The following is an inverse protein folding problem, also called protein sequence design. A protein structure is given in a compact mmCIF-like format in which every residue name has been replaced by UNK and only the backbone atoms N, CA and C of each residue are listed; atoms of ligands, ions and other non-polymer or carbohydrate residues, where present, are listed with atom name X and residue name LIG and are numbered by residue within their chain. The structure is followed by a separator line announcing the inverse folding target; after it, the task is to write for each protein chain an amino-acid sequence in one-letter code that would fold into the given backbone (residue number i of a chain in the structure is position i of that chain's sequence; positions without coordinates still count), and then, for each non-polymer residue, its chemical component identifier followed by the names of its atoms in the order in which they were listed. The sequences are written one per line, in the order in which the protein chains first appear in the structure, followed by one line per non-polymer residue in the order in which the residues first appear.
data_IF_623575919752
#
_entry.id   IF_623575919752
#
_cell.length_a   1.000
_cell.length_b   1.000
_cell.length_c   1.000
_cell.angle_alpha   90.00
_cell.angle_beta   90.00
_cell.angle_gamma   90.00
#
_symmetry.space_group_name_H-M   'P 1'
#
loop_
_entity.id
_entity.type
_entity.pdbx_description
1 polymer ?
#
# COMPACT_ATOMS: atom_id res chain seq x y z
N UNK A 1 35.82 23.78 -44.03
CA UNK A 1 35.14 23.09 -44.63
C UNK A 1 35.72 21.70 -45.15
N UNK A 2 35.70 19.99 -44.79
CA UNK A 2 34.89 19.89 -43.40
C UNK A 2 35.20 19.49 -42.15
N UNK A 3 35.90 20.21 -41.31
CA UNK A 3 34.56 19.72 -40.25
C UNK A 3 34.03 17.84 -40.20
N UNK A 4 35.12 16.95 -39.78
CA UNK A 4 34.35 15.69 -39.17
C UNK A 4 33.24 15.81 -38.43
N UNK A 5 32.05 15.23 -39.17
CA UNK A 5 30.64 14.64 -38.06
C UNK A 5 31.64 14.04 -37.39
N UNK A 6 31.55 13.76 -36.28
CA UNK A 6 31.26 13.21 -35.02
C UNK A 6 29.51 13.26 -35.10
N UNK A 7 29.17 11.21 -35.53
CA UNK A 7 28.17 11.00 -35.81
C UNK A 7 27.75 10.51 -34.07
N UNK A 8 26.54 11.68 -33.33
CA UNK A 8 25.89 10.90 -32.39
C UNK A 8 25.11 9.94 -32.38
N UNK A 9 26.15 8.41 -31.65
CA UNK A 9 25.21 7.26 -31.88
C UNK A 9 23.81 7.56 -30.72
N UNK A 10 23.25 7.32 -31.48
CA UNK A 10 21.41 7.33 -31.46
C UNK A 10 21.54 6.32 -30.07
N UNK A 11 21.14 6.89 -28.85
CA UNK A 11 20.69 5.85 -27.49
C UNK A 11 19.84 4.85 -27.91
N UNK A 12 19.57 4.07 -28.82
CA UNK A 12 18.45 3.22 -28.30
C UNK A 12 18.27 2.52 -27.35
N UNK A 13 17.28 2.86 -26.62
CA UNK A 13 16.29 3.02 -25.26
C UNK A 13 16.20 1.55 -24.74
N UNK A 14 16.73 0.77 -24.97
CA UNK A 14 17.09 -0.66 -24.61
C UNK A 14 18.51 -1.03 -23.81
N UNK A 15 17.78 -1.88 -23.23
CA UNK A 15 18.97 -1.60 -21.49
C UNK A 15 20.27 -2.90 -22.63
N UNK A 16 21.51 -2.10 -22.22
CA UNK A 16 22.92 -3.22 -22.88
C UNK A 16 23.21 -3.75 -22.71
N UNK A 17 22.16 -5.28 -22.77
CA UNK A 17 22.63 -6.11 -22.12
C UNK A 17 23.80 -7.16 -22.14
N UNK A 18 24.45 -6.92 -23.35
CA UNK A 18 26.05 -7.39 -23.73
C UNK A 18 27.41 -6.55 -23.02
N UNK A 19 27.14 -5.48 -23.04
CA UNK A 19 27.79 -4.35 -21.92
C UNK A 19 27.97 -4.65 -20.47
N UNK A 20 26.28 -5.12 -20.13
CA UNK A 20 26.63 -5.35 -18.91
C UNK A 20 26.82 -6.69 -18.31
N UNK A 21 26.76 -7.83 -19.07
CA UNK A 21 27.11 -9.18 -19.13
C UNK A 21 28.60 -9.00 -19.01
N UNK A 22 29.22 -8.20 -19.90
CA UNK A 22 30.91 -8.43 -19.34
C UNK A 22 31.20 -7.71 -18.29
N UNK A 23 30.82 -6.62 -17.71
CA UNK A 23 31.47 -6.26 -16.57
C UNK A 23 30.96 -7.29 -15.31
N UNK A 24 29.70 -8.10 -15.67
CA UNK A 24 29.34 -9.38 -14.58
C UNK A 24 30.61 -10.12 -14.66
N UNK A 25 30.66 -11.06 -16.24
CA UNK A 25 31.85 -11.87 -16.01
C UNK A 25 32.57 -11.59 -15.61
N UNK A 26 33.48 -10.02 -15.65
CA UNK A 26 34.85 -9.74 -15.05
C UNK A 26 34.95 -9.57 -13.70
N UNK A 27 33.52 -9.52 -12.79
CA UNK A 27 33.65 -9.09 -11.59
C UNK A 27 33.71 -10.81 -10.35
N UNK A 28 32.72 -11.50 -11.35
CA UNK A 28 32.01 -12.87 -10.62
C UNK A 28 32.85 -14.32 -11.21
N UNK A 29 32.92 -15.11 -10.41
CA UNK A 29 32.99 -16.80 -10.92
C UNK A 29 32.08 -16.91 -11.78
N UNK A 30 31.87 -17.94 -12.90
CA UNK A 30 31.19 -18.64 -13.77
C UNK A 30 30.05 -18.61 -13.14
N UNK A 31 29.61 -19.27 -12.39
CA UNK A 31 28.25 -19.64 -11.28
C UNK A 31 27.29 -18.25 -10.62
N UNK A 32 28.49 -17.43 -9.60
CA UNK A 32 27.85 -16.40 -9.64
C UNK A 32 27.32 -15.28 -10.56
N UNK A 33 28.37 -15.60 -12.17
CA UNK A 33 27.76 -14.86 -12.81
C UNK A 33 26.44 -14.98 -13.53
N UNK A 34 26.36 -16.12 -13.75
CA UNK A 34 25.32 -16.60 -14.20
C UNK A 34 24.11 -16.42 -13.34
N UNK A 35 24.02 -16.26 -12.15
CA UNK A 35 22.80 -16.21 -11.42
C UNK A 35 22.65 -14.53 -11.17
N UNK A 36 23.58 -13.62 -11.26
CA UNK A 36 23.59 -12.34 -11.62
C UNK A 36 23.09 -12.05 -12.97
N UNK A 37 23.37 -12.64 -13.90
CA UNK A 37 22.68 -12.25 -15.29
C UNK A 37 21.44 -12.84 -15.31
N UNK A 38 21.01 -13.99 -15.00
CA UNK A 38 19.32 -14.40 -14.67
C UNK A 38 18.84 -13.14 -14.12
N UNK A 39 19.02 -12.82 -12.87
CA UNK A 39 18.45 -11.94 -11.73
C UNK A 39 18.42 -10.61 -13.20
N UNK A 40 19.11 -9.75 -13.30
CA UNK A 40 19.55 -8.65 -14.24
C UNK A 40 18.17 -8.80 -15.14
N UNK A 41 18.65 -9.64 -16.26
CA UNK A 41 17.51 -10.44 -17.47
C UNK A 41 16.52 -10.09 -16.81
N UNK A 42 16.15 -10.48 -15.61
CA UNK A 42 14.71 -10.31 -15.43
C UNK A 42 14.36 -9.37 -14.96
N UNK A 43 14.75 -8.72 -13.86
CA UNK A 43 14.86 -6.82 -13.44
C UNK A 43 14.75 -6.22 -14.00
N UNK A 44 15.22 -6.39 -15.43
CA UNK A 44 15.08 -5.08 -16.62
C UNK A 44 14.18 -6.11 -17.93
N UNK A 45 13.19 -7.26 -18.08
CA UNK A 45 12.92 -7.55 -18.69
C UNK A 45 11.26 -6.93 -18.60
N UNK A 46 11.32 -6.70 -17.25
CA UNK A 46 9.51 -5.94 -17.02
C UNK A 46 9.31 -4.59 -17.66
N UNK A 47 10.41 -4.01 -18.56
CA UNK A 47 10.18 -3.08 -19.36
C UNK A 47 10.14 -1.94 -18.61
N UNK A 48 11.28 -1.16 -19.03
CA UNK A 48 11.42 -0.04 -18.25
C UNK A 48 11.00 1.18 -19.59
N UNK A 49 9.79 1.67 -18.82
CA UNK A 49 9.03 3.10 -19.37
C UNK A 49 10.11 4.06 -19.74
N UNK A 50 11.21 4.38 -19.01
CA UNK A 50 12.11 5.00 -19.85
C UNK A 50 13.45 3.91 -19.16
N UNK A 51 15.06 4.17 -19.80
CA UNK A 51 16.01 3.86 -19.33
C UNK A 51 16.69 4.89 -18.05
N UNK A 52 17.08 4.60 -17.09
CA UNK A 52 17.23 5.69 -16.07
C UNK A 52 18.64 5.72 -16.70
N UNK A 53 19.47 7.01 -16.92
CA UNK A 53 20.16 7.89 -17.47
C UNK A 53 21.95 7.18 -16.64
N UNK A 54 22.52 6.80 -17.17
CA UNK A 54 24.29 6.32 -16.60
C UNK A 54 24.97 4.86 -17.20
N UNK A 55 24.54 4.60 -18.67
CA UNK A 55 24.82 3.43 -18.96
C UNK A 55 25.22 2.05 -18.19
N UNK A 56 25.86 1.26 -18.68
CA UNK A 56 26.05 0.10 -18.04
C UNK A 56 26.39 0.07 -17.02
N UNK A 57 27.51 0.28 -16.18
CA UNK A 57 28.31 0.96 -15.17
C UNK A 57 27.10 0.42 -13.86
N UNK A 58 26.02 1.21 -14.40
CA UNK A 58 25.22 2.29 -13.74
C UNK A 58 23.90 0.84 -13.47
N UNK A 59 23.52 0.22 -14.62
CA UNK A 59 22.40 -0.63 -14.65
C UNK A 59 22.97 -1.66 -13.87
N UNK A 60 24.49 -2.35 -14.00
CA UNK A 60 24.71 -3.26 -13.03
C UNK A 60 24.80 -3.11 -11.69
N UNK A 61 25.24 -2.01 -11.78
CA UNK A 61 25.23 -1.84 -10.24
C UNK A 61 24.32 -1.51 -9.47
N UNK A 62 23.06 -0.90 -9.99
CA UNK A 62 21.62 -0.78 -9.50
C UNK A 62 21.20 -2.12 -9.51
N UNK A 63 20.80 -3.16 -10.33
CA UNK A 63 20.30 -4.25 -10.40
C UNK A 63 21.09 -5.17 -8.80
N UNK A 64 22.30 -5.67 -9.08
CA UNK A 64 23.28 -6.02 -8.06
C UNK A 64 23.26 -6.15 -6.70
N UNK A 65 23.05 -4.39 -7.10
CA UNK A 65 22.57 -4.00 -5.50
C UNK A 65 21.53 -4.28 -4.72
N UNK A 66 20.54 -4.00 -5.91
CA UNK A 66 19.36 -4.44 -5.31
C UNK A 66 18.85 -6.14 -4.94
N UNK A 67 19.65 -6.96 -5.57
CA UNK A 67 19.85 -8.59 -5.26
C UNK A 67 20.94 -8.74 -3.87
N UNK A 68 21.80 -7.79 -3.85
CA UNK A 68 22.52 -8.06 -2.89
C UNK A 68 21.62 -7.33 -1.38
N UNK A 69 21.24 -6.29 -1.66
CA UNK A 69 19.97 -5.81 -0.15
C UNK A 69 18.98 -6.84 0.02
N UNK A 70 18.66 -7.67 -1.18
CA UNK A 70 17.30 -8.70 -0.99
C UNK A 70 17.54 -9.89 -0.79
N UNK A 71 19.07 -9.82 -0.50
CA UNK A 71 19.58 -11.31 -0.24
C UNK A 71 19.14 -12.31 0.70
N UNK A 72 18.75 -11.58 1.97
CA UNK A 72 17.92 -12.00 3.18
C UNK A 72 16.77 -11.45 3.06
N UNK A 73 15.38 -11.87 3.81
CA UNK A 73 14.96 -11.04 3.84
C UNK A 73 13.17 -12.56 4.36
N UNK A 74 12.94 -12.02 5.81
CA UNK A 74 11.80 -13.18 5.93
C UNK A 74 10.33 -13.01 5.29
N UNK A 75 9.55 -14.05 5.32
CA UNK A 75 8.29 -13.90 5.00
C UNK A 75 7.56 -12.58 5.36
N UNK A 76 6.90 -11.98 4.50
CA UNK A 76 6.13 -10.70 4.99
C UNK A 76 6.76 -9.50 5.46
N UNK A 77 8.35 -9.60 5.12
CA UNK A 77 9.32 -8.43 5.65
C UNK A 77 9.20 -7.53 4.40
N UNK A 78 9.15 -6.27 4.92
CA UNK A 78 9.22 -5.15 3.46
C UNK A 78 10.85 -4.87 3.93
N UNK A 79 11.66 -4.80 2.97
CA UNK A 79 13.11 -4.09 3.25
C UNK A 79 12.97 -2.90 2.36
N UNK A 80 13.17 -1.63 2.95
CA UNK A 80 13.10 0.10 2.61
C UNK A 80 14.74 -0.24 2.81
N UNK A 81 15.84 0.66 1.70
CA UNK A 81 16.80 1.32 2.03
C UNK A 81 17.14 2.69 1.31
N UNK A 82 17.14 3.77 1.96
CA UNK A 82 17.60 5.01 1.19
C UNK A 82 18.77 5.47 1.35
N UNK A 83 19.61 5.99 0.32
CA UNK A 83 21.22 6.05 0.23
C UNK A 83 21.05 6.93 -1.16
N UNK A 84 22.42 7.35 -1.09
CA UNK A 84 22.65 8.25 -2.19
C UNK A 84 24.12 7.44 -2.97
N UNK A 85 23.93 6.71 -3.79
CA UNK A 85 25.20 5.64 -4.45
C UNK A 85 25.95 6.94 -5.01
N UNK A 86 27.52 6.08 -4.35
CA UNK A 86 28.97 6.45 -4.26
C UNK A 86 29.94 5.67 -5.10
N UNK A 87 30.31 5.42 -6.23
CA UNK A 87 31.37 4.45 -6.51
C UNK A 87 32.15 3.34 -5.51
N UNK A 88 32.37 4.06 -4.50
CA UNK A 88 33.67 3.41 -3.74
C UNK A 88 32.26 2.09 -3.05
N UNK A 89 31.83 2.54 -2.31
CA UNK A 89 30.62 1.76 -1.87
C UNK A 89 29.77 0.69 -2.52
N UNK A 90 29.11 1.47 -3.68
CA UNK A 90 27.85 1.32 -4.21
C UNK A 90 28.44 0.30 -5.43
N UNK A 91 29.66 0.98 -6.18
CA UNK A 91 30.31 0.66 -7.58
C UNK A 91 29.68 0.72 -8.39
N UNK A 92 28.98 2.46 -8.03
CA UNK A 92 27.42 2.72 -8.93
C UNK A 92 27.61 4.52 -8.76
N UNK A 93 27.15 5.52 -9.02
CA UNK A 93 27.10 6.95 -8.18
C UNK A 93 25.70 7.30 -9.34
N UNK A 94 24.87 7.74 -8.91
CA UNK A 94 23.70 8.75 -9.28
C UNK A 94 23.88 10.20 -8.17
N UNK A 95 23.86 11.15 -9.26
CA UNK A 95 22.93 13.07 -9.12
C UNK A 95 21.87 12.77 -7.75
N UNK A 96 20.96 11.54 -8.12
CA UNK A 96 19.72 11.75 -7.28
C UNK A 96 19.95 10.13 -5.83
N UNK A 97 19.19 10.65 -4.58
CA UNK A 97 18.82 9.68 -3.82
C UNK A 97 18.26 8.69 -4.09
N UNK A 98 18.13 7.44 -4.29
CA UNK A 98 18.04 5.93 -4.54
C UNK A 98 17.08 5.55 -2.97
N UNK A 99 15.95 4.98 -3.57
CA UNK A 99 15.25 4.23 -2.55
C UNK A 99 15.17 2.92 -3.78
N UNK A 100 15.71 1.94 -2.47
CA UNK A 100 15.67 0.41 -2.98
C UNK A 100 14.10 -0.28 -1.72
N UNK A 101 13.03 -0.81 -2.26
CA UNK A 101 12.34 -1.59 -1.36
C UNK A 101 11.95 -3.18 -2.11
N UNK A 102 11.74 -3.92 -1.28
CA UNK A 102 11.78 -4.83 -1.41
C UNK A 102 10.25 -5.78 -0.79
N UNK A 103 9.60 -6.66 -1.16
CA UNK A 103 8.43 -7.24 -0.79
C UNK A 103 7.49 -7.71 -1.35
N UNK A 104 6.78 -8.33 -0.87
CA UNK A 104 5.37 -9.10 -1.15
C UNK A 104 4.52 -8.88 -2.17
N UNK A 105 4.82 -8.59 -3.52
CA UNK A 105 3.81 -8.55 -4.27
C UNK A 105 2.33 -8.38 -4.14
N UNK A 106 1.78 -6.80 -4.34
CA UNK A 106 0.68 -6.67 -3.78
C UNK A 106 0.02 -5.30 -4.42
N UNK A 107 -1.68 -4.69 -4.58
CA UNK A 107 -2.01 -3.45 -5.62
C UNK A 107 -1.40 -2.64 -4.44
N UNK A 108 -1.46 -2.06 -4.81
CA UNK A 108 -1.03 -0.15 -4.56
C UNK A 108 0.73 -0.01 -3.63
N UNK A 109 1.34 -0.99 -4.13
CA UNK A 109 2.74 -0.44 -3.65
C UNK A 109 3.75 1.03 -4.51
N UNK A 110 3.27 0.88 -5.72
CA UNK A 110 4.09 2.02 -6.43
C UNK A 110 3.42 3.49 -6.04
N UNK A 111 2.24 3.62 -6.27
CA UNK A 111 0.95 4.78 -6.37
C UNK A 111 1.07 5.28 -5.10
N UNK A 112 1.29 4.58 -3.54
CA UNK A 112 1.27 4.68 -2.41
C UNK A 112 2.94 5.08 -1.98
N UNK A 113 4.00 4.80 -2.60
CA UNK A 113 4.90 5.15 -2.47
C UNK A 113 5.44 6.34 -2.87
N UNK A 114 5.17 6.53 -4.42
CA UNK A 114 5.17 8.01 -5.36
C UNK A 114 4.62 8.86 -4.33
N UNK A 115 3.12 8.61 -3.54
CA UNK A 115 2.58 9.59 -2.85
C UNK A 115 3.10 9.80 -2.03
N UNK A 116 3.53 9.12 -1.23
CA UNK A 116 4.62 9.45 0.15
C UNK A 116 5.33 10.11 -0.02
N UNK A 117 6.57 9.87 -1.05
CA UNK A 117 7.72 10.47 -1.99
C UNK A 117 7.27 12.26 -2.19
N UNK A 118 6.25 12.07 -2.85
CA UNK A 118 5.50 13.55 -3.35
C UNK A 118 4.82 14.23 -1.93
N UNK A 119 4.70 13.91 -1.24
CA UNK A 119 4.06 14.51 0.82
C UNK A 119 5.62 15.18 0.93
N UNK A 120 6.42 14.47 0.62
CA UNK A 120 7.85 14.74 1.48
C UNK A 120 8.22 15.96 0.88
N UNK A 121 7.60 16.18 -0.56
CA UNK A 121 8.72 17.23 -1.80
C UNK A 121 9.55 16.60 -2.20
N UNK A 122 9.70 15.60 -2.75
CA UNK A 122 10.91 14.48 -3.07
C UNK A 122 10.16 14.48 -4.62
N UNK A 123 10.92 14.84 -5.70
CA UNK A 123 10.37 14.95 -6.95
C UNK A 123 10.92 13.41 -7.54
N UNK A 124 10.14 12.62 -8.46
CA UNK A 124 10.69 11.29 -9.00
C UNK A 124 11.50 11.50 -10.30
N UNK A 125 12.30 10.80 -10.41
CA UNK A 125 13.67 10.94 -11.64
C UNK A 125 13.49 9.85 -12.29
N UNK A 126 13.09 8.62 -11.92
CA UNK A 126 13.04 6.73 -12.20
C UNK A 126 12.31 6.54 -11.51
N UNK A 127 12.09 5.21 -12.12
CA UNK A 127 10.86 4.07 -11.13
C UNK A 127 11.24 2.87 -11.83
N UNK A 128 11.56 1.68 -11.06
CA UNK A 128 12.28 0.44 -11.59
C UNK A 128 10.81 -0.54 -11.12
N UNK A 129 10.36 -0.94 -11.42
CA UNK A 129 9.36 -1.83 -10.81
C UNK A 129 8.98 -3.38 -11.36
N UNK A 130 10.24 -4.27 -11.11
CA UNK A 130 9.52 -5.43 -11.72
C UNK A 130 9.14 -6.42 -10.61
N UNK A 131 8.45 -7.40 -10.73
CA UNK A 131 7.62 -8.16 -10.58
C UNK A 131 8.29 -9.99 -10.36
N UNK A 132 8.91 -9.75 -9.22
CA UNK A 132 10.12 -11.07 -9.58
C UNK A 132 9.37 -12.69 -8.68
N UNK A 133 9.36 -13.41 -9.37
CA UNK A 133 8.99 -14.75 -8.96
C UNK A 133 9.95 -15.37 -8.08
N UNK A 134 10.25 -15.27 -6.45
CA UNK A 134 11.55 -15.58 -6.10
C UNK A 134 11.35 -16.94 -4.89
N UNK A 135 12.28 -17.89 -4.91
CA UNK A 135 12.66 -18.73 -3.91
C UNK A 135 13.40 -18.32 -2.85
N UNK A 136 13.20 -19.07 -1.46
CA UNK A 136 13.79 -18.44 -0.19
C UNK A 136 13.51 -19.57 0.02
N UNK A 137 14.52 -19.86 1.04
CA UNK A 137 15.13 -20.84 2.23
C UNK A 137 14.51 -20.41 3.77
N UNK A 138 14.05 -21.41 4.31
CA UNK A 138 13.29 -21.12 5.82
C UNK A 138 14.01 -19.87 6.46
N UNK A 139 15.41 -19.43 6.12
CA UNK A 139 15.41 -18.23 6.74
C UNK A 139 15.94 -17.09 6.43
N UNK A 140 15.08 -16.63 4.96
CA UNK A 140 14.51 -16.19 3.81
C UNK A 140 16.21 -15.63 3.39
N UNK A 141 16.94 -16.03 2.47
CA UNK A 141 17.92 -16.32 1.92
C UNK A 141 17.51 -16.77 0.18
N UNK A 142 17.80 -15.78 -0.19
CA UNK A 142 17.48 -15.64 -1.58
C UNK A 142 18.70 -17.19 -2.69
N UNK A 143 17.23 -18.23 -2.89
CA UNK A 143 17.94 -19.92 -3.80
C UNK A 143 18.60 -19.33 -4.87
N UNK A 144 17.38 -18.35 -6.08
CA UNK A 144 17.14 -17.92 -7.11
C UNK A 144 15.57 -17.28 -7.34
N UNK A 145 15.67 -17.26 -8.42
CA UNK A 145 14.56 -16.81 -9.35
C UNK A 145 13.76 -18.15 -9.67
N UNK A 146 12.24 -18.46 -9.39
CA UNK A 146 11.66 -19.38 -9.24
C UNK A 146 11.09 -19.29 -11.49
N UNK A 147 10.41 -20.78 -11.61
CA UNK A 147 10.49 -21.23 -13.20
C UNK A 147 8.60 -21.50 -12.79
N UNK A 148 8.29 -21.29 -14.20
CA UNK A 148 6.79 -21.47 -14.39
C UNK A 148 6.47 -23.40 -13.92
N UNK A 149 5.98 -22.92 -13.30
CA UNK A 149 5.86 -24.89 -11.93
C UNK A 149 6.58 -24.72 -10.88
N UNK A 150 7.09 -23.77 -10.29
CA UNK A 150 7.41 -23.91 -8.98
C UNK A 150 6.66 -23.35 -8.01
N UNK A 151 5.23 -23.42 -8.05
CA UNK A 151 4.64 -22.72 -6.93
C UNK A 151 3.77 -24.14 -6.10
N UNK A 152 4.57 -24.97 -6.29
CA UNK A 152 4.59 -26.09 -5.08
C UNK A 152 5.61 -26.04 -4.54
N UNK A 153 5.30 -25.94 -2.84
CA UNK A 153 6.05 -25.86 -1.87
C UNK A 153 7.35 -27.73 -2.51
N UNK A 154 8.52 -27.08 -2.87
CA UNK A 154 9.50 -28.44 -3.05
C UNK A 154 10.88 -27.71 -2.03
N UNK A 155 11.61 -29.08 -2.29
CA UNK A 155 12.85 -28.95 -0.89
C UNK A 155 13.57 -27.37 -1.10
N UNK A 156 13.25 -26.57 -1.72
CA UNK A 156 13.56 -25.18 -1.82
C UNK A 156 12.70 -23.87 -1.57
N UNK A 157 11.55 -24.39 -0.72
CA UNK A 157 10.64 -23.52 -0.26
C UNK A 157 9.76 -23.37 -1.66
N UNK A 158 8.44 -22.36 -1.31
CA UNK A 158 7.69 -22.14 -2.36
C UNK A 158 8.35 -20.68 -2.85
N UNK A 159 8.08 -20.99 -4.20
CA UNK A 159 8.07 -19.29 -5.48
C UNK A 159 7.08 -18.24 -5.17
N UNK A 160 7.67 -17.31 -4.35
CA UNK A 160 6.58 -16.25 -4.03
C UNK A 160 7.12 -14.93 -4.91
N UNK A 161 5.85 -14.47 -5.67
CA UNK A 161 6.22 -12.79 -6.29
C UNK A 161 6.24 -11.73 -5.28
N UNK A 162 7.71 -11.48 -5.61
CA UNK A 162 8.22 -10.25 -5.01
C UNK A 162 8.16 -9.16 -5.67
N UNK A 163 7.85 -7.97 -5.31
CA UNK A 163 7.96 -6.55 -5.47
C UNK A 163 9.20 -5.38 -5.46
N UNK A 164 10.22 -5.56 -6.46
CA UNK A 164 11.53 -5.37 -6.37
C UNK A 164 11.25 -3.37 -6.71
N UNK A 165 10.87 -2.65 -5.93
CA UNK A 165 11.30 -1.32 -6.43
C UNK A 165 12.60 -0.39 -6.51
N UNK A 166 12.84 0.05 -7.34
CA UNK A 166 14.27 0.95 -7.03
C UNK A 166 13.63 2.24 -7.65
N UNK A 167 13.86 3.28 -6.88
CA UNK A 167 13.24 4.90 -7.17
C UNK A 167 14.22 5.70 -7.07
N UNK A 168 14.01 6.43 -8.03
CA UNK A 168 15.63 8.05 -8.36
C UNK A 168 14.46 8.79 -7.45
N UNK A 169 14.94 9.91 -6.59
CA UNK A 169 14.62 10.93 -6.25
C UNK A 169 15.24 12.05 -6.08
N UNK A 170 14.60 13.67 -5.99
CA UNK A 170 14.97 14.68 -5.80
C UNK A 170 16.34 14.47 -4.71
N UNK A 171 17.43 14.75 -4.49
CA UNK A 171 19.15 14.38 -3.62
C UNK A 171 18.57 15.02 -2.75
N UNK A 172 19.00 14.47 -1.05
CA UNK A 172 19.44 14.59 -0.01
C UNK A 172 20.15 14.16 0.89
N UNK A 173 21.25 14.95 0.79
CA UNK A 173 22.46 14.83 1.37
C UNK A 173 22.25 14.34 2.86
N UNK A 174 21.85 14.97 3.24
CA UNK A 174 21.70 14.43 5.04
C UNK A 174 21.21 13.12 4.99
N UNK A 175 21.73 12.25 6.19
CA UNK A 175 21.42 11.36 6.74
C UNK A 175 19.98 10.73 7.33
N UNK A 176 19.69 11.55 8.31
CA UNK A 176 18.70 11.94 9.11
C UNK A 176 17.64 12.18 8.27
N UNK A 177 17.58 12.65 7.31
CA UNK A 177 16.40 13.14 6.27
C UNK A 177 16.36 11.98 5.19
N UNK A 178 17.52 10.85 4.74
CA UNK A 178 17.18 9.40 4.16
C UNK A 178 16.82 8.76 4.92
N UNK A 179 17.05 8.77 6.45
CA UNK A 179 15.95 7.80 7.75
C UNK A 179 14.72 8.02 7.33
N UNK A 180 14.30 9.54 7.72
CA UNK A 180 12.94 10.27 7.77
C UNK A 180 12.26 9.12 6.38
N UNK A 181 12.83 9.61 5.22
CA UNK A 181 12.06 8.78 4.13
C UNK A 181 12.07 7.42 4.07
N UNK A 182 12.83 6.63 5.02
CA UNK A 182 13.14 5.30 4.63
C UNK A 182 11.79 4.51 5.53
N UNK A 183 11.64 5.68 6.88
CA UNK A 183 10.91 5.09 8.11
C UNK A 183 9.78 5.47 7.89
N UNK A 184 9.43 6.56 6.73
CA UNK A 184 7.92 6.68 6.51
C UNK A 184 7.45 5.74 5.12
N UNK A 185 8.66 5.45 4.51
CA UNK A 185 7.79 4.40 3.55
C UNK A 185 7.55 3.16 4.02
N UNK A 186 8.71 2.60 5.24
CA UNK A 186 7.98 1.73 5.93
C UNK A 186 6.54 1.63 6.44
N UNK A 187 6.13 2.60 7.29
CA UNK A 187 4.54 3.11 7.37
C UNK A 187 3.72 2.50 6.33
N UNK A 188 4.14 3.33 5.49
CA UNK A 188 2.86 3.14 4.22
C UNK A 188 3.35 2.30 3.68
N UNK A 189 3.97 0.99 3.44
CA UNK A 189 3.92 -0.06 2.92
C UNK A 189 3.50 -1.33 4.39
N UNK A 190 3.55 -1.02 5.59
CA UNK A 190 2.99 -1.83 6.26
C UNK A 190 1.12 -1.77 6.36
N UNK A 191 1.39 -0.22 6.38
CA UNK A 191 -0.74 0.07 5.91
C UNK A 191 -0.93 -0.21 4.79
N UNK A 192 -0.23 -0.69 3.36
CA UNK A 192 -0.22 -1.40 2.37
C UNK A 192 -0.66 -2.97 2.49
N UNK A 193 0.21 -3.38 3.23
CA UNK A 193 0.12 -4.35 3.38
C UNK A 193 -0.76 -5.14 4.52
N UNK A 194 -1.34 -4.58 5.63
CA UNK A 194 -2.75 -4.69 6.38
C UNK A 194 -4.01 -4.10 5.57
N UNK A 195 -4.12 -3.18 4.63
CA UNK A 195 -5.04 -3.01 3.86
C UNK A 195 -5.61 -4.32 3.26
N UNK A 196 -4.37 -4.62 2.44
CA UNK A 196 -4.44 -5.57 1.43
C UNK A 196 -5.30 -7.14 2.43
N UNK A 197 -4.50 -7.26 3.31
CA UNK A 197 -4.98 -8.52 3.71
C UNK A 197 -6.01 -8.35 4.58
N UNK A 198 -6.51 -7.24 5.24
CA UNK A 198 -7.41 -6.98 5.99
C UNK A 198 -8.66 -6.97 4.35
N UNK A 199 -8.63 -6.94 3.85
CA UNK A 199 -9.75 -6.40 2.74
C UNK A 199 -11.11 -7.37 2.69
N UNK A 200 -11.12 -8.80 2.85
CA UNK A 200 -11.84 -10.24 2.60
C UNK A 200 -12.53 -9.63 3.90
N UNK A 201 -11.95 -9.70 5.30
CA UNK A 201 -12.77 -9.93 6.39
C UNK A 201 -13.43 -8.38 6.51
N UNK A 202 -12.61 -7.06 5.99
CA UNK A 202 -13.65 -5.57 5.86
C UNK A 202 -14.74 -6.20 5.09
N UNK A 203 -15.12 -6.88 3.99
CA UNK A 203 -16.00 -6.98 3.39
C UNK A 203 -17.17 -7.67 3.78
N UNK A 204 -16.64 -8.79 4.49
CA UNK A 204 -17.60 -9.88 5.55
C UNK A 204 -18.23 -8.48 6.61
N UNK A 205 -17.41 -7.71 7.26
CA UNK A 205 -17.71 -7.00 7.93
C UNK A 205 -19.37 -5.91 6.92
N UNK A 206 -19.02 -5.56 5.98
CA UNK A 206 -20.09 -4.73 5.34
C UNK A 206 -21.36 -5.81 4.76
N UNK A 207 -21.06 -6.81 4.46
CA UNK A 207 -22.11 -7.91 4.56
C UNK A 207 -23.15 -7.99 5.48
N UNK A 208 -22.41 -8.07 7.41
CA UNK A 208 -23.23 -8.03 8.36
C UNK A 208 -23.46 -6.98 8.55
N UNK A 209 -23.33 -5.71 8.36
CA UNK A 209 -23.39 -3.98 8.10
C UNK A 209 -24.90 -4.56 7.25
N UNK A 210 -24.99 -4.53 5.97
CA UNK A 210 -26.23 -4.19 5.41
C UNK A 210 -27.46 -5.81 5.98
N UNK A 211 -26.81 -6.61 6.28
CA UNK A 211 -28.02 -7.54 7.08
C UNK A 211 -28.20 -7.20 8.54
N UNK A 212 -28.02 -6.56 9.10
CA UNK A 212 -28.18 -5.71 10.17
C UNK A 212 -29.41 -4.39 9.99
N UNK A 213 -29.12 -3.77 8.75
CA UNK A 213 -29.61 -2.67 8.41
C UNK A 213 -30.93 -2.99 8.00
N UNK A 214 -30.97 -4.09 6.90
CA UNK A 214 -32.40 -4.61 6.31
C UNK A 214 -33.46 -5.68 7.85
N UNK A 215 -32.42 -5.95 9.07
CA UNK A 215 -33.27 -6.30 9.84
C UNK A 215 -34.09 -5.89 10.64
N UNK A 216 -33.46 -3.96 10.68
CA UNK A 216 -34.39 -3.08 11.43
C UNK A 216 -35.41 -3.14 11.36
N UNK A 217 -36.60 -3.41 12.40
CA UNK A 217 -37.69 -3.20 12.06
C UNK A 217 -38.45 -1.77 11.71
N UNK A 218 -39.54 -1.53 11.00
CA UNK A 218 -40.12 -0.11 10.44
C UNK A 218 -40.36 0.71 11.55
N UNK A 219 -40.78 0.50 13.02
CA UNK A 219 -40.70 1.31 14.29
C UNK A 219 -39.19 2.11 14.29
N UNK A 220 -38.43 1.44 13.96
CA UNK A 220 -36.72 2.28 13.99
C UNK A 220 -36.26 2.77 12.99
N UNK A 221 -36.76 1.98 11.60
CA UNK A 221 -36.18 2.88 10.44
C UNK A 221 -37.59 2.50 9.11
N UNK A 222 -38.23 3.03 8.38
CA UNK A 222 -39.53 2.94 8.02
C UNK A 222 -39.04 1.94 6.40
N UNK A 223 -39.78 1.25 6.02
CA UNK A 223 -39.02 0.35 4.64
C UNK A 223 -37.84 1.01 3.60
N UNK A 224 -38.70 2.26 3.09
CA UNK A 224 -38.33 2.98 2.18
C UNK A 224 -36.26 3.30 2.46
N UNK A 225 -36.55 4.04 3.85
CA UNK A 225 -35.19 4.20 4.19
C UNK A 225 -34.29 3.10 4.55
N UNK A 226 -34.84 2.43 5.48
CA UNK A 226 -34.11 0.74 5.19
C UNK A 226 -33.49 0.77 3.60
N UNK A 227 -34.47 0.27 3.24
CA UNK A 227 -34.24 -0.34 1.41
C UNK A 227 -32.97 0.80 1.19
N UNK A 228 -32.85 1.88 1.14
CA UNK A 228 -31.70 3.25 0.73
C UNK A 228 -30.60 2.51 1.36
N UNK A 229 -30.71 2.43 2.45
CA UNK A 229 -29.24 2.56 3.36
C UNK A 229 -28.57 1.08 3.15
N UNK A 230 -29.35 0.26 2.95
CA UNK A 230 -28.90 -1.36 2.39
C UNK A 230 -28.41 -0.91 1.07
N UNK A 231 -29.18 -0.03 0.04
CA UNK A 231 -28.41 -0.06 -1.28
C UNK A 231 -27.45 1.13 -1.54
N UNK A 232 -27.21 1.81 -0.61
CA UNK A 232 -25.81 2.41 -0.62
C UNK A 232 -24.49 1.33 0.05
N UNK A 233 -24.98 0.89 0.92
CA UNK A 233 -24.31 -0.15 1.65
C UNK A 233 -23.69 -1.29 0.63
N UNK A 234 -24.41 -2.13 -0.22
CA UNK A 234 -24.26 -2.25 -1.62
C UNK A 234 -23.65 -1.85 -2.09
N UNK A 235 -23.51 -0.89 -2.44
CA UNK A 235 -23.02 0.19 -3.76
C UNK A 235 -21.54 0.03 -3.35
N UNK A 236 -21.54 0.72 -2.37
CA UNK A 236 -19.60 0.91 -1.74
C UNK A 236 -19.43 -1.15 -1.69
N UNK A 237 -19.67 -2.00 -1.23
CA UNK A 237 -19.49 -3.48 -1.47
C UNK A 237 -18.92 -3.45 -2.50
N UNK A 238 -20.28 -3.34 -4.22
CA UNK A 238 -19.99 -3.52 -4.79
C UNK A 238 -18.58 -2.34 -5.79
N UNK A 239 -17.21 -2.54 -5.28
CA UNK A 239 -16.11 -1.79 -6.36
C UNK A 239 -16.32 0.13 -6.44
N UNK A 240 -17.40 0.11 -5.45
CA UNK A 240 -17.81 2.01 -5.69
C UNK A 240 -16.89 2.37 -4.16
N UNK A 241 -16.17 1.76 -3.71
CA UNK A 241 -15.06 1.83 -1.98
C UNK A 241 -14.28 1.01 -2.65
N UNK A 242 -12.98 1.37 -1.97
CA UNK A 242 -12.02 0.96 -1.78
C UNK A 242 -11.96 1.07 -0.48
N UNK A 243 -11.97 0.16 0.47
CA UNK A 243 -11.44 -0.39 2.01
C UNK A 243 -10.18 -0.04 2.43
N UNK A 244 -9.91 0.36 3.41
CA UNK A 244 -8.68 0.84 3.83
C UNK A 244 -8.68 0.42 5.19
N UNK A 245 -9.03 0.48 6.39
CA UNK A 245 -9.31 -0.04 7.91
C UNK A 245 -10.93 0.06 8.22
N UNK A 246 -11.56 -0.71 9.37
CA UNK A 246 -12.53 -0.79 9.91
C UNK A 246 -11.99 -1.00 11.49
N UNK A 247 -13.36 -0.50 12.18
CA UNK A 247 -13.09 -0.46 13.41
C UNK A 247 -14.84 -0.98 14.08
N UNK A 248 -14.85 -1.76 14.73
CA UNK A 248 -16.22 -2.31 15.13
C UNK A 248 -16.38 -1.60 16.43
N UNK A 249 -17.18 -0.95 17.28
CA UNK A 249 -17.48 -0.17 18.63
C UNK A 249 -18.79 -0.91 19.29
N UNK A 250 -18.78 -0.94 20.39
CA UNK A 250 -19.89 -0.89 21.63
C UNK A 250 -20.06 0.41 22.33
N UNK A 251 -21.34 1.02 22.06
CA UNK A 251 -21.25 2.02 23.66
C UNK A 251 -22.03 1.31 24.88
N UNK A 252 -21.19 1.89 25.94
CA UNK A 252 -21.76 1.49 27.08
C UNK A 252 -23.18 1.62 27.37
N UNK A 253 -23.90 1.33 28.55
CA UNK A 253 -25.07 2.23 29.22
C UNK A 253 -24.29 3.42 29.91
N UNK A 254 -25.36 4.73 29.48
CA UNK A 254 -25.10 5.98 30.22
C UNK A 254 -24.87 5.86 31.54
N UNK A 255 -23.78 6.77 31.95
CA UNK A 255 -23.27 6.71 33.43
C UNK A 255 -24.87 7.75 33.99
N UNK A 256 -24.51 7.92 35.43
CA UNK A 256 -25.42 9.27 35.89
C UNK A 256 -25.54 10.54 35.52
N UNK A 257 -24.55 10.86 34.54
CA UNK A 257 -24.37 11.98 33.69
C UNK A 257 -24.60 12.12 31.74
N UNK A 258 -25.37 10.70 31.74
CA UNK A 258 -25.70 10.66 30.41
C UNK A 258 -24.59 10.22 29.33
N UNK A 259 -23.61 10.13 30.07
CA UNK A 259 -22.19 9.69 29.42
C UNK A 259 -21.80 8.52 28.79
N UNK A 260 -21.73 8.10 27.60
CA UNK A 260 -21.26 6.58 27.00
C UNK A 260 -19.97 6.17 26.77
N UNK A 261 -19.51 5.17 27.29
CA UNK A 261 -17.87 5.07 27.07
C UNK A 261 -17.84 4.56 25.66
N UNK A 262 -16.90 4.32 24.57
CA UNK A 262 -16.79 3.65 23.64
C UNK A 262 -15.75 2.37 23.76
N UNK A 263 -16.59 1.30 23.30
CA UNK A 263 -15.56 0.09 23.42
C UNK A 263 -15.13 -0.71 22.24
N UNK A 264 -14.14 -0.29 21.26
CA UNK A 264 -13.59 -1.05 20.76
C UNK A 264 -13.41 -2.49 20.72
N UNK A 265 -14.33 -3.14 20.13
CA UNK A 265 -14.14 -4.66 19.97
C UNK A 265 -13.39 -5.43 19.03
N UNK A 266 -13.38 -4.65 17.55
CA UNK A 266 -12.42 -5.34 16.51
C UNK A 266 -11.69 -3.85 15.81
N UNK A 267 -10.68 -4.20 15.04
CA UNK A 267 -10.24 -3.39 14.01
C UNK A 267 -9.37 -4.20 13.15
N UNK A 268 -9.49 -3.52 11.70
CA UNK A 268 -8.55 -4.29 10.74
C UNK A 268 -7.97 -3.38 9.85
N UNK A 269 -7.05 -3.42 8.93
CA UNK A 269 -6.90 -2.70 8.19
C UNK A 269 -5.47 -1.56 8.83
N UNK A 270 -5.70 -0.58 7.72
CA UNK A 270 -5.06 0.36 8.96
C UNK A 270 -5.22 0.87 10.04
N UNK A 271 -6.36 -0.01 10.27
CA UNK A 271 -6.71 0.66 11.78
C UNK A 271 -6.69 -0.06 12.89
N UNK A 272 -5.75 -1.56 12.61
CA UNK A 272 -4.59 -2.34 13.51
C UNK A 272 -3.93 -1.68 14.65
N UNK A 273 -4.07 -2.47 15.59
CA UNK A 273 -2.69 -1.63 16.45
C UNK A 273 -3.03 -0.12 17.03
N UNK A 274 -4.25 0.30 16.50
CA UNK A 274 -4.62 1.88 17.46
C UNK A 274 -5.06 2.44 17.94
N UNK A 275 -5.00 1.28 19.53
CA UNK A 275 -5.29 0.97 20.72
C UNK A 275 -4.59 1.33 21.84
N UNK A 276 -2.96 1.76 20.86
CA UNK A 276 -1.56 2.19 21.71
C UNK A 276 -1.10 3.31 21.23
N UNK A 277 -0.40 3.98 22.15
CA UNK A 277 0.49 5.58 22.12
C UNK A 277 1.83 4.81 21.71
N UNK A 278 2.03 4.76 20.31
CA UNK A 278 3.18 4.26 19.23
C UNK A 278 3.99 5.78 18.91
N UNK A 279 3.32 6.74 19.42
CA UNK A 279 4.04 8.00 18.82
C UNK A 279 3.04 8.35 17.58
N UNK A 280 2.57 7.24 16.62
CA UNK A 280 2.21 7.61 15.14
C UNK A 280 0.73 8.44 15.27
N UNK A 281 0.67 9.23 14.04
CA UNK A 281 -0.37 10.17 13.80
C UNK A 281 -1.10 8.81 12.79
N UNK A 282 -2.05 7.90 13.52
CA UNK A 282 -2.98 7.27 13.04
C UNK A 282 -4.08 7.84 12.94
N UNK A 283 -5.19 7.05 11.89
CA UNK A 283 -6.73 7.31 11.95
C UNK A 283 -6.61 6.29 13.12
N UNK A 284 -7.27 7.21 14.34
CA UNK A 284 -7.77 6.44 15.18
C UNK A 284 -9.12 6.88 15.16
N UNK A 285 -10.02 5.91 15.08
CA UNK A 285 -11.69 5.84 15.38
C UNK A 285 -12.19 6.45 16.42
N UNK A 286 -12.96 5.80 17.16
CA UNK A 286 -13.61 6.06 18.13
C UNK A 286 -13.28 5.92 19.51
N UNK A 287 -11.69 5.10 19.35
CA UNK A 287 -11.52 4.58 20.81
C UNK A 287 -10.75 5.67 21.46
N UNK A 288 -11.40 5.57 23.17
CA UNK A 288 -11.58 6.55 24.14
C UNK A 288 -12.29 8.07 23.79
N UNK A 289 -13.16 8.02 23.04
CA UNK A 289 -14.37 8.92 22.87
C UNK A 289 -15.09 8.73 24.13
N UNK A 290 -15.75 9.91 24.13
CA UNK A 290 -16.64 9.62 25.57
C UNK A 290 -18.11 10.27 24.60
N UNK A 291 -19.00 9.67 24.84
CA UNK A 291 -20.18 10.30 23.70
C UNK A 291 -21.17 10.68 24.80
N UNK A 292 -22.04 11.94 24.70
CA UNK A 292 -22.47 12.95 25.37
C UNK A 292 -24.13 12.61 25.07
N UNK A 293 -25.41 11.59 25.95
CA UNK A 293 -26.51 11.36 25.58
C UNK A 293 -26.43 10.96 24.25
N UNK A 294 -27.53 11.29 23.01
CA UNK A 294 -27.81 10.82 22.01
C UNK A 294 -26.89 10.97 20.99
N UNK A 295 -25.57 11.82 21.27
CA UNK A 295 -24.63 12.44 20.10
C UNK A 295 -23.82 11.20 19.56
N UNK A 296 -24.60 10.20 19.50
CA UNK A 296 -24.51 8.91 17.96
C UNK A 296 -24.23 10.18 16.66
N UNK A 297 -24.25 9.84 15.98
CA UNK A 297 -22.91 10.70 14.68
C UNK A 297 -24.38 11.03 13.63
N UNK A 298 -25.14 12.04 13.98
CA UNK A 298 -26.69 12.37 13.37
C UNK A 298 -27.59 11.48 13.61
N UNK A 299 -29.03 11.54 13.39
CA UNK A 299 -29.93 10.53 13.59
C UNK A 299 -30.04 9.27 12.57
N UNK A 300 -29.21 9.45 11.11
CA UNK A 300 -29.17 8.72 10.38
C UNK A 300 -28.37 7.04 10.64
N UNK A 301 -29.33 6.51 10.17
CA UNK A 301 -28.29 4.85 10.07
C UNK A 301 -26.85 4.79 9.94
N UNK A 302 -26.64 5.26 8.78
CA UNK A 302 -25.57 5.30 7.68
C UNK A 302 -24.83 7.09 8.04
N UNK A 303 -23.74 7.11 8.39
CA UNK A 303 -22.99 8.86 8.46
C UNK A 303 -22.07 8.18 7.44
N UNK A 304 -22.15 9.48 6.49
CA UNK A 304 -20.24 9.60 5.89
C UNK A 304 -19.66 11.19 6.16
N UNK A 305 -18.78 11.03 6.42
CA UNK A 305 -17.93 12.34 7.03
C UNK A 305 -16.19 11.68 6.39
N UNK A 306 -15.92 13.48 6.24
CA UNK A 306 -14.11 13.15 5.78
C UNK A 306 -14.06 13.23 7.18
N UNK A 307 -12.34 12.23 7.07
CA UNK A 307 -11.71 12.24 7.83
C UNK A 307 -10.31 13.28 7.71
N UNK A 308 -10.24 13.60 8.91
CA UNK A 308 -9.17 15.33 8.85
C UNK A 308 -7.86 14.04 8.24
N UNK A 309 -7.67 12.84 8.37
CA UNK A 309 -6.03 11.70 8.06
C UNK A 309 -6.12 11.66 6.47
N UNK A 310 -5.39 11.97 5.89
CA UNK A 310 -5.08 11.29 4.82
C UNK A 310 -4.76 10.07 4.41
N UNK A 311 -5.38 8.93 3.49
CA UNK A 311 -4.63 8.00 2.83
C UNK A 311 -2.87 7.92 2.49
N UNK A 312 -2.79 6.88 3.37
CA UNK A 312 -1.38 6.34 3.17
C UNK A 312 -1.17 5.31 1.84
N UNK A 313 -2.59 4.30 1.34
CA UNK A 313 -2.71 3.86 0.72
C UNK A 313 -3.24 4.15 -0.89
N UNK A 314 -3.00 3.75 -2.07
CA UNK A 314 -3.13 4.34 -2.98
C UNK A 314 -2.88 5.92 -3.74
N UNK A 315 -3.59 6.72 -2.68
CA UNK A 315 -3.15 8.38 -2.76
C UNK A 315 -3.13 8.69 -1.72
N UNK A 316 -2.91 9.87 -2.23
CA UNK A 316 -2.77 11.30 -0.48
C UNK A 316 -3.93 12.20 -0.59
N UNK A 317 -5.17 11.47 -0.23
CA UNK A 317 -6.22 12.17 -0.21
C UNK A 317 -7.33 12.28 1.05
N UNK A 318 -7.90 12.79 2.04
CA UNK A 318 -8.72 12.96 2.85
C UNK A 318 -9.57 11.76 2.52
N UNK A 319 -9.51 10.60 3.58
CA UNK A 319 -10.52 9.49 3.68
C UNK A 319 -11.66 10.13 3.60
N UNK A 320 -12.52 9.20 3.50
CA UNK A 320 -14.25 8.79 3.94
C UNK A 320 -14.16 7.73 5.11
N UNK A 321 -15.12 8.21 6.10
CA UNK A 321 -15.48 7.37 7.50
C UNK A 321 -17.02 7.17 7.23
N UNK A 322 -17.87 5.89 6.97
CA UNK A 322 -18.90 5.42 6.80
C UNK A 322 -19.16 5.02 7.84
N UNK A 323 -19.93 5.51 8.67
CA UNK A 323 -20.43 4.93 10.37
C UNK A 323 -21.82 4.47 9.99
N UNK A 324 -21.89 2.57 10.40
CA UNK A 324 -23.19 2.09 10.13
C UNK A 324 -23.42 1.98 11.91
N UNK A 325 -24.54 2.25 12.60
CA UNK A 325 -25.43 2.68 13.74
C UNK A 325 -25.63 0.81 13.99
N UNK A 326 -25.94 0.35 15.07
CA UNK A 326 -25.75 -0.99 15.19
C UNK A 326 -26.52 -0.62 16.39
N UNK A 327 -27.98 -1.23 15.82
CA UNK A 327 -29.54 -1.19 17.31
C UNK A 327 -29.59 -2.38 17.77
N UNK A 328 -29.90 -1.77 19.16
CA UNK A 328 -29.97 -2.98 19.85
C UNK A 328 -31.70 -3.35 19.89
N UNK A 329 -32.38 -4.71 20.40
CA UNK A 329 -33.70 -4.67 20.09
C UNK A 329 -35.10 -4.20 21.04
N UNK A 330 -34.14 -2.83 21.51
CA UNK A 330 -35.02 -2.15 21.45
C UNK A 330 -35.59 -0.70 21.08
N UNK A 331 -34.55 -0.65 19.77
CA UNK A 331 -34.25 0.38 19.18
C UNK A 331 -33.29 1.52 19.29
N UNK A 332 -32.84 1.16 20.18
CA UNK A 332 -31.58 2.01 20.70
C UNK A 332 -29.95 2.17 20.09
N UNK A 333 -29.08 3.34 20.02
CA UNK A 333 -28.18 2.56 19.41
C UNK A 333 -26.95 1.82 20.06
N UNK A 334 -26.48 0.63 19.85
CA UNK A 334 -25.77 -0.14 21.13
C UNK A 334 -24.10 0.28 20.47
N UNK A 335 -23.92 0.58 19.45
CA UNK A 335 -22.79 0.94 18.54
C UNK A 335 -22.54 1.34 17.44
N UNK A 336 -21.35 1.33 16.77
CA UNK A 336 -21.20 1.72 15.57
C UNK A 336 -20.29 0.64 14.83
N UNK A 337 -20.37 0.36 13.62
CA UNK A 337 -19.27 0.01 12.69
C UNK A 337 -18.98 0.81 11.94
N UNK A 338 -17.31 1.24 11.89
CA UNK A 338 -17.11 2.39 10.93
C UNK A 338 -15.95 1.51 10.29
N UNK A 339 -16.19 2.02 8.75
CA UNK A 339 -15.75 1.54 7.40
C UNK A 339 -14.56 3.06 7.41
N UNK A 340 -13.72 2.66 7.20
CA UNK A 340 -12.38 3.69 6.72
C UNK A 340 -11.70 3.78 5.09
N UNK A 341 -11.76 4.68 4.21
CA UNK A 341 -11.45 4.19 2.84
C UNK A 341 -11.75 5.50 1.95
N UNK A 342 -11.30 5.51 0.69
CA UNK A 342 -12.01 5.97 -0.89
C UNK A 342 -12.77 5.86 -1.62
N UNK A 343 -13.71 6.51 -1.72
CA UNK A 343 -14.54 6.20 -3.00
C UNK A 343 -13.87 6.04 -4.31
N UNK A 344 -13.94 5.23 -5.37
CA UNK A 344 -13.20 4.83 -6.12
C UNK A 344 -13.48 5.84 -7.59
N UNK A 345 -12.57 5.82 -8.88
CA UNK A 345 -13.15 6.57 -9.82
C UNK A 345 -14.20 6.28 -10.02
N UNK A 346 -15.05 5.21 -10.45
CA UNK A 346 -16.10 5.00 -10.56
C UNK A 346 -17.48 5.61 -10.33
N UNK A 347 -17.09 5.51 -9.02
CA UNK A 347 -18.14 6.37 -7.93
C UNK A 347 -18.70 7.99 -8.33
N UNK A 348 -16.90 8.23 -8.99
CA UNK A 348 -17.28 9.94 -8.76
C UNK A 348 -17.88 10.44 -10.45
N UNK A 349 -17.29 9.27 -11.48
CA UNK A 349 -17.82 9.19 -12.33
C UNK A 349 -19.44 8.51 -12.84
N UNK A 350 -20.34 8.38 -11.50
CA UNK A 350 -21.62 7.28 -11.39
C UNK A 350 -22.38 8.59 -11.42
N UNK A 351 -23.27 8.51 -12.61
CA UNK A 351 -24.59 9.58 -12.16
C UNK A 351 -25.00 9.68 -11.16
N UNK A 352 -25.43 10.68 -10.51
CA UNK A 352 -25.75 11.14 -9.34
C UNK A 352 -27.09 9.90 -8.76
N UNK A 353 -27.88 10.36 -9.94
CA UNK A 353 -29.07 9.40 -9.75
C UNK A 353 -29.22 8.18 -9.32
N UNK A 354 -27.74 7.45 -9.47
CA UNK A 354 -27.66 6.17 -9.70
C UNK A 354 -27.04 6.08 -8.24
N UNK A 355 -26.76 7.29 -7.45
CA UNK A 355 -25.86 6.49 -5.86
C UNK A 355 -27.03 6.83 -5.19
N UNK A 356 -27.12 5.84 -4.08
CA UNK A 356 -27.90 5.67 -2.93
C UNK A 356 -27.66 6.78 -2.18
N UNK A 357 -29.08 7.16 -1.17
CA UNK A 357 -28.90 8.62 -0.25
C UNK A 357 -28.55 9.41 -1.62
N UNK A 358 -27.54 9.54 -2.58
CA UNK A 358 -27.59 10.87 -3.17
C UNK A 358 -29.07 11.06 -4.03
N UNK A 359 -29.63 10.56 -4.61
CA UNK A 359 -30.83 10.04 -5.79
C UNK A 359 -31.94 10.67 -5.14
N UNK A 360 -31.82 10.93 -3.65
CA UNK A 360 -32.88 11.11 -2.92
C UNK A 360 -33.69 12.53 -2.95
#
# INVERSE_FOLDING_TARGET
MPEASQAGVQDTGAVPMDAIAALIEARFAPEDAREAMEFVKAYYAAGLDELPAGGPRRLAGAALGHLAFARRRAAGETLVDVFNPDIDRHGWQSRNSVVMVTTDDRPFLVDSTVAALNQMGLALHGLIHPILTVRRDADGRYLGLGGAGDEAAGPGGRAVPESFMLIEVTRRPDAAALDQVRRRLIEVLDDVAAAVTGWQAMRDEIDRAIADVESLPDAVLSEDLRSEHAAFLRWIRDDNFTFLGFQDCRFSEADGQGQRRVEVLRTLGVMEGTGGDDGRERPRGLAGFTLHGDESFGDEPVTITKSRFRATVHRAVPMDYIGVKIYGPDGRVEGERLFLGLFTSAAYHSNPRAIPLIRR
#
